data_IF_907453617958
#
_entry.id   IF_907453617958
#
_cell.length_a   1.000
_cell.length_b   1.000
_cell.length_c   1.000
_cell.angle_alpha   90.00
_cell.angle_beta   90.00
_cell.angle_gamma   90.00
#
_symmetry.space_group_name_H-M   'P 1'
#
loop_
_entity.id
_entity.type
_entity.pdbx_description
1 polymer ?
#
# COMPACT_ATOMS: atom_id res chain seq x y z
N UNK A 1 -0.22 -18.38 -11.34
CA UNK A 1 -0.45 -17.43 -10.73
C UNK A 1 1.16 -16.50 -10.92
N UNK A 2 1.14 -15.28 -10.82
CA UNK A 2 2.47 -14.47 -11.21
C UNK A 2 3.04 -14.07 -10.24
N UNK A 3 3.95 -13.84 -9.37
CA UNK A 3 4.44 -12.87 -8.49
C UNK A 3 5.25 -12.31 -8.64
N UNK A 4 5.02 -10.85 -8.17
CA UNK A 4 6.30 -9.76 -8.42
C UNK A 4 6.84 -9.05 -7.27
N UNK A 5 8.24 -9.37 -7.15
CA UNK A 5 8.60 -8.79 -6.25
C UNK A 5 8.94 -7.39 -5.98
N UNK A 6 8.08 -6.48 -5.11
CA UNK A 6 8.48 -5.48 -4.77
C UNK A 6 9.03 -4.60 -3.31
N UNK A 7 9.62 -4.31 -3.46
CA UNK A 7 10.38 -3.50 -2.20
C UNK A 7 9.45 -2.50 -1.02
N UNK A 8 9.11 -2.75 0.24
CA UNK A 8 8.30 -1.87 0.74
C UNK A 8 9.15 -1.27 2.21
N UNK A 9 8.75 -0.13 2.50
CA UNK A 9 8.71 -0.21 4.45
C UNK A 9 8.66 -0.98 5.53
N UNK A 10 8.90 -1.64 5.68
CA UNK A 10 8.64 -2.85 6.81
C UNK A 10 7.82 -2.41 8.02
N UNK A 11 8.17 -1.37 8.56
CA UNK A 11 7.39 0.16 9.48
C UNK A 11 6.25 0.11 9.01
N UNK A 12 6.14 0.43 8.20
CA UNK A 12 4.44 0.67 7.18
C UNK A 12 4.23 -0.58 6.98
N UNK A 13 4.45 -1.54 6.07
CA UNK A 13 3.75 -3.10 5.94
C UNK A 13 3.36 -3.46 7.31
N UNK A 14 4.27 -3.81 8.71
CA UNK A 14 3.88 -3.93 9.47
C UNK A 14 2.84 -3.69 10.38
N UNK A 15 2.76 -2.10 10.44
CA UNK A 15 1.25 -1.01 10.88
C UNK A 15 0.43 -1.27 10.05
N UNK A 16 0.14 -1.19 8.74
CA UNK A 16 -0.85 -2.11 7.57
C UNK A 16 -1.05 -3.11 8.50
N UNK A 17 -0.69 -4.24 8.52
CA UNK A 17 -0.70 -5.90 9.17
C UNK A 17 -1.45 -5.71 10.50
N UNK A 18 -0.86 -4.94 11.59
CA UNK A 18 -1.72 -4.57 12.68
C UNK A 18 -2.92 -3.66 12.50
N UNK A 19 -3.18 -3.10 11.64
CA UNK A 19 -4.75 -2.09 11.41
C UNK A 19 -5.53 -3.17 11.15
N UNK A 20 -5.19 -4.10 9.54
CA UNK A 20 -6.28 -5.01 9.12
C UNK A 20 -6.10 -5.96 9.61
N UNK A 21 -5.69 -6.65 10.92
CA UNK A 21 -5.71 -7.93 10.98
C UNK A 21 -5.03 -8.98 10.33
N UNK A 22 -4.20 -8.51 9.00
CA UNK A 22 -4.08 -9.50 8.68
C UNK A 22 -2.43 -10.09 8.76
N UNK A 23 -2.01 -11.69 8.47
CA UNK A 23 -1.18 -12.22 9.36
C UNK A 23 0.39 -12.74 8.01
N UNK A 24 -0.07 -12.47 6.59
CA UNK A 24 0.87 -12.07 5.56
C UNK A 24 1.13 -10.61 5.31
N UNK A 25 2.26 -10.65 4.67
CA UNK A 25 2.91 -9.42 3.84
C UNK A 25 1.86 -9.22 2.24
N UNK A 26 2.13 -10.25 1.76
CA UNK A 26 0.75 -10.64 0.88
C UNK A 26 -0.15 -10.38 0.52
N UNK A 27 -1.22 -10.80 1.53
CA UNK A 27 -2.63 -10.68 2.33
C UNK A 27 -2.31 -9.07 2.39
N UNK A 28 -1.97 -8.18 3.27
CA UNK A 28 -1.89 -6.87 3.36
C UNK A 28 -1.74 -5.88 1.93
N UNK A 29 -0.49 -6.26 0.83
CA UNK A 29 -0.38 -5.43 -0.33
C UNK A 29 -1.83 -5.97 -0.87
N UNK A 30 -2.27 -7.38 -1.09
CA UNK A 30 -3.28 -7.43 -1.77
C UNK A 30 -4.36 -6.73 -1.41
N UNK A 31 -4.36 -6.63 -0.07
CA UNK A 31 -5.86 -5.90 0.63
C UNK A 31 -5.62 -4.27 0.34
N UNK A 32 -4.51 -3.85 0.16
CA UNK A 32 -3.99 -2.23 0.40
C UNK A 32 -4.15 -2.27 -1.28
N UNK A 33 -4.16 -2.94 -2.32
CA UNK A 33 -4.24 -2.93 -3.94
C UNK A 33 -5.78 -3.29 -4.38
N UNK A 34 -6.69 -3.78 -3.39
CA UNK A 34 -8.10 -3.83 -3.83
C UNK A 34 -8.66 -2.49 -3.04
N UNK A 35 -8.27 -2.21 -1.99
CA UNK A 35 -8.71 -0.91 -1.56
C UNK A 35 -8.48 -0.01 -2.28
N UNK A 36 -7.42 0.15 -2.74
CA UNK A 36 -6.83 1.51 -4.07
C UNK A 36 -7.42 1.53 -4.96
N UNK A 37 -8.01 0.15 -5.48
CA UNK A 37 -8.85 0.11 -7.02
C UNK A 37 -10.30 0.40 -6.91
N UNK A 38 -10.69 0.37 -5.56
CA UNK A 38 -12.04 0.56 -5.22
C UNK A 38 -12.36 1.97 -4.68
N UNK A 39 -11.18 2.92 -4.26
CA UNK A 39 -11.44 4.35 -3.52
C UNK A 39 -10.77 5.16 -4.90
N UNK A 40 -9.78 4.67 -5.79
CA UNK A 40 -9.09 5.28 -6.53
C UNK A 40 -10.01 6.13 -7.98
N UNK A 41 -9.90 8.16 -7.82
CA UNK A 41 -10.59 8.06 -8.66
C UNK A 41 -9.99 8.55 -10.09
N UNK A 42 -10.41 9.19 -11.28
CA UNK A 42 -10.04 9.26 -12.74
C UNK A 42 -8.69 10.12 -11.95
N UNK A 43 -8.41 10.98 -11.54
CA UNK A 43 -7.26 11.93 -11.12
C UNK A 43 -6.26 11.17 -10.25
N UNK A 44 -6.41 10.18 -9.19
CA UNK A 44 -5.51 9.59 -9.11
C UNK A 44 -4.71 8.68 -10.11
N UNK A 45 -5.24 8.26 -11.02
CA UNK A 45 -4.31 8.07 -11.72
C UNK A 45 -3.76 8.82 -12.98
N UNK A 46 -4.01 10.08 -13.62
CA UNK A 46 -3.18 11.16 -14.22
C UNK A 46 -2.43 11.74 -13.31
N UNK A 47 -2.03 11.65 -11.71
CA UNK A 47 -0.97 12.35 -11.19
C UNK A 47 -0.44 11.28 -11.04
N UNK A 48 0.83 11.23 -10.78
CA UNK A 48 2.04 10.35 -10.30
C UNK A 48 1.84 10.43 -9.30
N UNK A 49 1.81 9.73 -8.07
CA UNK A 49 1.87 9.16 -6.82
C UNK A 49 3.16 10.14 -6.46
N UNK A 50 2.77 11.30 -6.16
CA UNK A 50 3.38 12.17 -5.04
C UNK A 50 3.85 11.95 -3.31
N UNK A 51 4.69 10.59 -2.70
CA UNK A 51 4.51 10.60 -1.55
C UNK A 51 4.81 11.99 -0.71
N UNK A 52 3.92 11.91 -0.14
CA UNK A 52 4.38 13.52 0.57
C UNK A 52 5.44 12.69 1.82
N UNK A 53 6.53 13.64 1.66
CA UNK A 53 7.75 13.43 1.98
C UNK A 53 7.68 13.46 4.06
N UNK A 54 7.58 12.42 4.62
CA UNK A 54 7.04 12.41 6.36
C UNK A 54 8.27 13.88 6.53
N UNK A 55 7.95 15.19 7.08
CA UNK A 55 8.56 16.15 7.63
C UNK A 55 8.87 15.41 9.04
N UNK A 56 10.15 14.61 9.02
CA UNK A 56 10.42 14.71 10.34
C UNK A 56 10.23 15.74 11.37
N UNK A 57 9.97 16.44 12.28
CA UNK A 57 9.99 17.53 12.71
C UNK A 57 10.36 17.04 14.81
#
# INVERSE_FOLDING_TARGET
MAITRIYLDDDALRRVMAISGVHTEQDAVNLALRFFSSHATAADYEHPFHPRAATAS
#
